data_IF_681986096259
#
_entry.id   IF_681986096259
#
_cell.length_a   1.000
_cell.length_b   1.000
_cell.length_c   1.000
_cell.angle_alpha   90.00
_cell.angle_beta   90.00
_cell.angle_gamma   90.00
#
_symmetry.space_group_name_H-M   'P 1'
#
loop_
_entity.id
_entity.type
_entity.pdbx_description
1 polymer ?
#
# COMPACT_ATOMS: atom_id res chain seq x y z
N UNK A 1 42.06 -39.61 -11.36
CA UNK A 1 40.98 -39.17 -12.46
C UNK A 1 39.79 -39.68 -12.30
N UNK A 2 39.59 -40.55 -10.95
CA UNK A 2 37.91 -40.52 -10.71
C UNK A 2 37.84 -39.80 -10.05
N UNK A 3 38.58 -39.59 -8.60
CA UNK A 3 38.16 -38.31 -8.10
C UNK A 3 37.77 -36.90 -8.30
N UNK A 4 38.28 -36.11 -9.58
CA UNK A 4 38.11 -35.36 -10.31
C UNK A 4 36.90 -35.10 -10.85
N UNK A 5 36.56 -35.95 -11.21
CA UNK A 5 34.89 -36.24 -11.80
C UNK A 5 34.16 -36.57 -10.98
N UNK A 6 33.86 -36.78 -9.35
CA UNK A 6 33.04 -36.87 -8.22
C UNK A 6 33.34 -35.78 -7.97
N UNK A 7 34.54 -34.74 -7.75
CA UNK A 7 34.30 -33.28 -7.10
C UNK A 7 33.56 -32.46 -8.14
N UNK A 8 33.22 -32.65 -9.38
CA UNK A 8 33.12 -32.24 -10.56
C UNK A 8 31.89 -32.19 -10.75
N UNK A 9 31.38 -33.52 -9.86
CA UNK A 9 29.82 -33.34 -10.21
C UNK A 9 29.33 -33.09 -9.32
N UNK A 10 29.61 -33.25 -7.31
CA UNK A 10 29.25 -32.98 -6.31
C UNK A 10 29.00 -31.15 -7.09
N UNK A 11 29.80 -30.48 -7.33
CA UNK A 11 30.14 -28.77 -7.63
C UNK A 11 28.71 -28.54 -8.20
N UNK A 12 28.61 -29.36 -9.41
CA UNK A 12 27.48 -29.24 -10.33
C UNK A 12 26.07 -29.50 -10.06
N UNK A 13 26.07 -30.67 -8.97
CA UNK A 13 24.78 -30.72 -8.32
C UNK A 13 24.43 -29.64 -6.61
N UNK A 14 25.45 -29.31 -6.68
CA UNK A 14 25.33 -28.03 -5.40
C UNK A 14 24.79 -26.65 -5.95
N UNK A 15 25.30 -26.31 -6.96
CA UNK A 15 24.94 -25.39 -7.81
C UNK A 15 23.81 -25.66 -8.80
N UNK A 16 23.62 -26.77 -8.96
CA UNK A 16 21.57 -26.69 -9.22
C UNK A 16 20.91 -26.52 -8.06
N UNK A 17 21.44 -26.96 -6.62
CA UNK A 17 20.33 -27.16 -6.18
C UNK A 17 20.11 -25.74 -5.27
N UNK A 18 21.26 -24.88 -5.35
CA UNK A 18 21.27 -23.66 -4.56
C UNK A 18 20.41 -22.30 -6.06
N UNK A 19 20.44 -22.81 -7.33
CA UNK A 19 19.48 -22.64 -8.50
C UNK A 19 18.81 -22.28 -7.97
N UNK A 20 17.91 -23.73 -7.77
CA UNK A 20 16.71 -23.87 -7.77
C UNK A 20 15.96 -23.08 -6.90
N UNK A 21 17.01 -23.69 -5.40
CA UNK A 21 16.14 -22.56 -4.05
C UNK A 21 16.46 -21.13 -4.49
N UNK A 22 17.19 -20.57 -5.30
CA UNK A 22 17.23 -19.05 -5.62
C UNK A 22 15.55 -18.61 -6.37
N UNK A 23 15.76 -19.25 -7.40
CA UNK A 23 14.67 -19.31 -8.72
C UNK A 23 13.65 -19.44 -8.22
N UNK A 24 13.10 -20.31 -6.89
CA UNK A 24 12.14 -20.83 -6.45
C UNK A 24 11.91 -19.56 -5.40
N UNK A 25 12.10 -19.21 -4.43
CA UNK A 25 12.21 -17.91 -3.13
C UNK A 25 12.16 -16.38 -4.49
N UNK A 26 13.28 -16.31 -5.48
CA UNK A 26 12.82 -14.75 -6.04
C UNK A 26 11.21 -15.04 -6.80
N UNK A 27 10.71 -16.00 -7.29
CA UNK A 27 9.55 -16.20 -8.14
C UNK A 27 8.50 -15.79 -7.35
N UNK A 28 8.67 -17.27 -6.13
CA UNK A 28 7.37 -17.02 -5.25
C UNK A 28 7.41 -15.42 -4.42
N UNK A 29 8.46 -14.68 -4.34
CA UNK A 29 8.47 -13.25 -3.79
C UNK A 29 7.75 -12.33 -4.70
N UNK A 30 8.35 -12.48 -5.75
CA UNK A 30 8.23 -11.35 -6.74
C UNK A 30 6.34 -11.66 -7.30
N UNK A 31 5.96 -13.24 -6.95
CA UNK A 31 4.35 -13.03 -7.59
C UNK A 31 3.65 -12.49 -6.48
N UNK A 32 4.49 -12.58 -4.74
CA UNK A 32 3.83 -12.04 -3.68
C UNK A 32 3.98 -10.40 -3.76
N UNK A 33 4.74 -9.61 -4.01
CA UNK A 33 4.81 -8.34 -4.32
C UNK A 33 4.09 -7.71 -5.59
N UNK A 34 4.14 -8.63 -6.56
CA UNK A 34 3.09 -8.45 -7.92
C UNK A 34 1.64 -7.87 -7.09
N UNK A 35 1.25 -9.50 -6.58
CA UNK A 35 -0.36 -9.18 -6.10
C UNK A 35 -0.44 -8.08 -4.90
N UNK A 36 0.65 -7.58 -3.62
CA UNK A 36 0.51 -6.96 -3.07
C UNK A 36 0.04 -5.53 -3.78
N UNK A 37 1.27 -5.01 -4.97
CA UNK A 37 0.91 -3.79 -5.53
C UNK A 37 -0.39 -3.67 -6.29
N UNK A 38 -1.05 -4.80 -6.74
CA UNK A 38 -2.37 -4.99 -7.68
C UNK A 38 -3.59 -4.95 -6.89
N UNK A 39 -3.27 -5.14 -5.16
CA UNK A 39 -4.32 -5.01 -4.21
C UNK A 39 -4.08 -3.58 -3.58
N UNK A 40 -3.19 -2.79 -3.64
CA UNK A 40 -3.01 -1.60 -3.22
C UNK A 40 -3.29 -0.53 -4.47
N UNK A 41 -3.62 -1.41 -5.77
CA UNK A 41 -4.10 -0.20 -6.53
C UNK A 41 -5.47 -0.01 -6.56
N UNK A 42 -5.77 -0.98 -5.95
CA UNK A 42 -7.53 -1.07 -5.67
C UNK A 42 -8.19 -0.14 -4.46
N UNK A 43 -6.96 -0.13 -3.79
CA UNK A 43 -7.66 0.77 -2.49
C UNK A 43 -7.94 2.52 -3.13
N UNK A 44 -9.15 2.60 -2.42
CA UNK A 44 -9.64 3.89 -3.13
C UNK A 44 -9.64 4.92 -2.38
N UNK A 45 -8.07 5.24 -1.69
CA UNK A 45 -8.43 6.94 -0.75
C UNK A 45 -9.47 7.65 -0.19
N UNK A 46 -10.44 7.91 -1.23
CA UNK A 46 -11.24 8.99 -1.63
C UNK A 46 -12.93 8.56 -1.64
N UNK A 47 -12.56 9.23 -0.25
CA UNK A 47 -14.69 9.07 -0.46
C UNK A 47 -14.59 10.18 1.16
N UNK A 48 -16.04 10.34 1.20
CA UNK A 48 -16.58 11.46 2.56
C UNK A 48 -17.45 10.24 3.05
N UNK A 49 -17.38 8.83 3.25
CA UNK A 49 -17.90 8.00 3.81
C UNK A 49 -16.95 7.38 5.18
N UNK A 50 -17.27 8.01 6.11
CA UNK A 50 -16.08 7.10 6.96
C UNK A 50 -16.10 5.60 7.27
N UNK A 51 -17.39 5.13 7.61
CA UNK A 51 -17.66 3.79 7.32
C UNK A 51 -16.56 3.14 6.10
N UNK A 52 -16.75 3.59 4.96
CA UNK A 52 -15.87 3.38 3.86
C UNK A 52 -14.31 3.64 3.80
N UNK A 53 -13.93 4.48 4.47
CA UNK A 53 -12.55 4.78 4.70
C UNK A 53 -12.36 3.80 5.86
N UNK A 54 -12.70 3.39 7.02
CA UNK A 54 -12.25 2.83 7.83
C UNK A 54 -12.30 1.10 7.06
N UNK A 55 -12.90 0.96 6.22
CA UNK A 55 -13.31 -0.72 5.65
C UNK A 55 -11.91 -1.01 4.59
N UNK A 56 -11.20 0.66 3.78
CA UNK A 56 -10.23 0.65 3.17
C UNK A 56 -8.87 0.60 3.98
N UNK A 57 -9.04 1.15 4.92
CA UNK A 57 -8.00 1.40 6.23
C UNK A 57 -7.62 -0.17 6.80
N UNK A 58 -8.78 -0.89 7.13
CA UNK A 58 -8.28 -2.46 7.07
C UNK A 58 -7.56 -2.96 6.03
N UNK A 59 -8.56 -3.06 4.77
CA UNK A 59 -7.28 -3.84 3.92
C UNK A 59 -6.27 -2.99 3.50
N UNK A 60 -6.00 -2.03 3.86
CA UNK A 60 -4.52 -1.26 3.81
C UNK A 60 -3.39 -1.92 4.98
N UNK A 61 -4.09 -1.43 6.15
CA UNK A 61 -3.36 -2.73 7.21
C UNK A 61 -2.94 -4.18 7.04
N UNK A 62 -4.10 -5.11 6.10
CA UNK A 62 -3.61 -6.19 5.89
C UNK A 62 -2.70 -6.29 5.11
N UNK A 63 -2.63 -5.41 3.80
CA UNK A 63 -1.69 -5.12 2.83
C UNK A 63 -0.05 -4.84 3.37
N UNK A 64 0.05 -3.86 4.30
CA UNK A 64 1.12 -3.45 5.53
C UNK A 64 1.84 -4.81 6.23
N UNK A 65 1.05 -5.63 6.48
CA UNK A 65 1.33 -7.44 7.12
C UNK A 65 1.84 -8.04 6.76
N UNK A 66 0.79 -8.20 5.56
CA UNK A 66 1.45 -9.02 4.44
C UNK A 66 3.08 -8.99 3.81
N UNK A 67 2.84 -7.49 3.41
CA UNK A 67 4.40 -7.06 2.93
C UNK A 67 5.38 -7.17 4.19
N UNK A 68 5.34 -6.82 4.91
CA UNK A 68 6.12 -7.08 6.51
C UNK A 68 6.58 -8.36 6.71
N UNK A 69 5.14 -9.33 6.56
CA UNK A 69 5.74 -10.74 6.82
C UNK A 69 6.60 -11.20 6.22
N UNK A 70 7.22 -10.51 4.89
CA UNK A 70 7.85 -10.96 3.66
C UNK A 70 9.52 -10.57 3.57
N UNK A 71 9.25 -9.65 4.85
CA UNK A 71 10.88 -8.42 4.66
C UNK A 71 11.88 -10.09 5.37
N UNK A 72 11.64 -10.86 5.70
CA UNK A 72 12.71 -12.02 6.39
C UNK A 72 13.16 -12.69 4.98
N UNK A 73 12.05 -13.08 4.06
CA UNK A 73 12.29 -13.75 2.53
C UNK A 73 13.07 -12.66 2.07
N UNK A 74 12.51 -11.65 1.96
CA UNK A 74 13.46 -10.66 1.07
C UNK A 74 15.11 -10.60 1.71
N UNK A 75 15.29 -10.40 2.70
CA UNK A 75 16.42 -10.13 2.92
C UNK A 75 17.30 -12.06 2.80
N UNK A 76 16.80 -12.88 2.82
CA UNK A 76 17.35 -13.92 2.65
C UNK A 76 17.90 -14.27 0.99
N UNK A 77 17.00 -13.82 0.21
CA UNK A 77 17.44 -13.59 -1.32
C UNK A 77 18.53 -13.41 -1.54
N UNK A 78 18.27 -12.11 -0.79
CA UNK A 78 19.75 -11.17 -0.95
C UNK A 78 21.28 -11.21 -0.73
N UNK A 79 20.78 -11.92 0.77
CA UNK A 79 22.30 -12.19 1.50
C UNK A 79 22.29 -13.40 1.84
N UNK A 80 21.76 -14.58 1.44
CA UNK A 80 22.09 -15.61 1.33
C UNK A 80 21.96 -16.93 0.49
N UNK A 81 20.94 -16.76 -0.55
CA UNK A 81 20.46 -17.42 -1.62
C UNK A 81 20.81 -16.72 -3.43
N UNK A 82 21.06 -15.45 -2.98
CA UNK A 82 21.90 -15.06 -4.13
C UNK A 82 23.32 -14.95 -3.96
N UNK A 83 23.50 -14.56 -2.32
CA UNK A 83 25.52 -14.69 -2.56
C UNK A 83 26.08 -15.58 -2.90
N UNK A 84 25.28 -16.75 -2.65
CA UNK A 84 25.88 -18.88 -2.31
C UNK A 84 25.47 -19.03 -4.16
N UNK A 85 24.24 -18.61 -4.84
CA UNK A 85 24.25 -18.99 -5.99
C UNK A 85 25.73 -18.03 -6.77
N UNK A 86 25.99 -16.74 -6.41
CA UNK A 86 26.97 -16.20 -7.25
C UNK A 86 28.57 -16.71 -7.14
N UNK A 87 28.54 -17.06 -6.19
CA UNK A 87 29.84 -17.43 -5.22
C UNK A 87 30.31 -18.89 -6.20
N UNK A 88 29.15 -20.10 -6.40
CA UNK A 88 29.19 -20.46 -7.03
C UNK A 88 29.32 -20.82 -8.64
N UNK A 89 28.78 -20.16 -9.27
CA UNK A 89 28.79 -19.52 -10.85
C UNK A 89 29.61 -18.44 -11.29
N UNK A 90 30.81 -18.09 -10.51
CA UNK A 90 31.68 -17.00 -10.73
C UNK A 90 31.98 -16.68 -11.70
N UNK A 91 32.99 -18.15 -12.31
CA UNK A 91 33.57 -18.11 -13.87
C UNK A 91 32.23 -18.09 -14.93
N UNK A 92 30.77 -17.69 -14.75
CA UNK A 92 30.12 -17.81 -15.54
C UNK A 92 29.60 -16.37 -15.78
N UNK A 93 29.96 -15.65 -16.44
CA UNK A 93 29.69 -14.44 -16.61
C UNK A 93 28.63 -13.82 -16.64
N UNK A 94 28.26 -14.53 -17.49
CA UNK A 94 26.37 -14.16 -17.96
C UNK A 94 25.60 -14.54 -16.69
N UNK A 95 25.35 -15.79 -16.79
CA UNK A 95 24.60 -16.31 -15.38
C UNK A 95 24.54 -15.04 -14.50
N UNK A 96 25.89 -15.01 -14.06
CA UNK A 96 26.44 -14.10 -12.87
C UNK A 96 25.78 -12.46 -12.71
N UNK A 97 26.33 -11.74 -14.48
CA UNK A 97 24.97 -10.87 -14.63
C UNK A 97 23.48 -10.60 -14.68
N UNK A 98 23.31 -12.16 -15.17
CA UNK A 98 21.01 -12.42 -14.77
C UNK A 98 20.82 -12.36 -13.90
N UNK A 99 21.62 -13.10 -12.86
CA UNK A 99 21.48 -12.88 -11.49
C UNK A 99 21.25 -11.27 -10.73
N UNK A 100 22.43 -10.88 -11.08
CA UNK A 100 22.66 -9.35 -10.49
C UNK A 100 21.37 -8.31 -10.81
N UNK A 101 20.97 -8.58 -12.16
CA UNK A 101 19.65 -7.91 -12.58
C UNK A 101 18.57 -8.36 -12.12
N UNK A 102 18.01 -9.74 -11.89
CA UNK A 102 17.08 -9.84 -10.88
C UNK A 102 17.32 -9.73 -9.26
N UNK A 103 18.37 -9.87 -8.87
CA UNK A 103 18.41 -9.48 -7.39
C UNK A 103 18.15 -7.53 -7.75
N UNK A 104 19.22 -6.41 -8.74
CA UNK A 104 18.25 -5.30 -8.72
C UNK A 104 16.94 -5.09 -8.52
N UNK A 105 16.11 -5.73 -9.98
CA UNK A 105 14.94 -5.63 -10.24
C UNK A 105 13.50 -5.94 -8.48
N UNK A 106 14.29 -7.15 -7.99
CA UNK A 106 13.71 -7.13 -6.58
C UNK A 106 14.04 -5.95 -5.79
N UNK A 107 14.88 -5.26 -5.33
CA UNK A 107 15.03 -4.10 -4.43
C UNK A 107 14.30 -2.84 -5.26
N UNK A 108 13.94 -2.84 -6.53
CA UNK A 108 13.56 -1.84 -6.94
C UNK A 108 12.13 -2.05 -6.99
N UNK A 109 11.44 -3.13 -6.76
CA UNK A 109 10.01 -3.80 -7.01
C UNK A 109 9.58 -3.24 -5.69
N UNK A 110 10.70 -3.78 -4.47
CA UNK A 110 10.33 -3.84 -3.02
C UNK A 110 10.21 -2.15 -2.61
N UNK A 111 11.24 -1.07 -3.04
CA UNK A 111 11.37 -0.02 -2.58
C UNK A 111 10.27 0.89 -3.35
N UNK A 112 9.63 0.58 -4.56
CA UNK A 112 8.50 0.96 -4.99
C UNK A 112 7.40 0.59 -4.39
N UNK A 113 7.31 -0.27 -3.86
CA UNK A 113 5.79 -0.75 -3.22
C UNK A 113 5.83 -0.29 -2.00
N UNK A 114 6.81 -0.50 -1.30
CA UNK A 114 7.21 0.75 0.36
C UNK A 114 6.48 2.15 -0.12
N UNK A 115 7.23 2.66 -0.90
CA UNK A 115 6.68 3.80 -1.62
C UNK A 115 5.33 4.12 -1.60
N UNK A 116 4.61 3.18 -2.36
CA UNK A 116 3.48 3.20 -3.00
C UNK A 116 2.06 3.19 -1.68
N UNK A 117 3.02 1.77 -0.60
CA UNK A 117 2.28 1.55 0.67
C UNK A 117 2.14 3.39 1.13
N UNK A 118 3.44 3.70 1.23
CA UNK A 118 3.66 5.24 2.11
C UNK A 118 2.58 6.44 2.26
N UNK A 119 2.90 6.30 0.22
CA UNK A 119 1.85 6.89 -0.45
C UNK A 119 -0.19 7.04 -0.04
N UNK A 120 -0.22 5.72 -0.02
CA UNK A 120 -1.92 5.16 0.03
C UNK A 120 -1.96 5.90 1.59
N UNK A 121 -1.23 5.26 2.60
CA UNK A 121 -1.37 5.70 3.94
C UNK A 121 -1.29 7.06 4.36
N UNK A 122 -1.17 7.89 3.41
CA UNK A 122 -0.85 9.47 3.51
C UNK A 122 -2.70 9.84 2.66
N UNK A 123 -2.63 9.17 1.86
CA UNK A 123 -4.28 9.82 1.11
C UNK A 123 -5.24 9.10 2.25
N UNK A 124 -5.54 8.06 2.35
CA UNK A 124 -6.50 7.71 3.64
C UNK A 124 -6.31 8.43 4.51
N UNK A 125 -5.02 8.79 5.75
CA UNK A 125 -5.38 10.10 6.59
C UNK A 125 -5.56 11.15 6.08
N UNK A 126 -5.23 11.70 5.38
CA UNK A 126 -6.04 13.01 4.62
C UNK A 126 -7.49 12.66 4.59
N UNK A 127 -7.83 11.88 3.79
CA UNK A 127 -9.65 11.57 3.64
C UNK A 127 -10.28 11.31 4.81
N UNK A 128 -9.55 10.30 6.44
CA UNK A 128 -10.19 10.59 7.08
C UNK A 128 -10.57 11.79 7.79
N UNK A 129 -9.30 12.61 7.47
CA UNK A 129 -9.78 14.34 8.33
C UNK A 129 -10.34 15.10 7.83
N UNK A 130 -10.47 15.10 6.47
CA UNK A 130 -11.43 15.43 5.41
C UNK A 130 -13.25 14.66 6.08
N UNK A 131 -13.69 13.65 6.17
CA UNK A 131 -14.32 12.97 6.24
C UNK A 131 -15.13 13.42 8.08
N UNK A 132 -14.24 13.48 8.90
CA UNK A 132 -14.55 13.85 10.18
C UNK A 132 -14.80 15.42 10.23
N UNK A 133 -13.95 15.94 9.36
CA UNK A 133 -14.14 17.80 9.54
C UNK A 133 -15.64 17.79 8.79
N UNK A 134 -16.22 17.25 7.87
CA UNK A 134 -16.95 17.13 7.32
C UNK A 134 -18.58 16.57 7.61
N UNK A 135 -18.43 15.67 8.76
CA UNK A 135 -19.60 15.56 9.97
C UNK A 135 -19.54 15.90 10.91
N UNK A 136 -18.29 17.05 11.36
CA UNK A 136 -18.70 17.91 12.52
C UNK A 136 -19.25 19.00 11.90
N UNK A 137 -19.21 19.59 11.17
CA UNK A 137 -19.96 20.80 10.07
C UNK A 137 -21.78 20.17 9.81
N UNK A 138 -21.40 19.12 9.79
CA UNK A 138 -22.58 18.69 9.54
C UNK A 138 -23.46 18.32 10.47
N UNK A 139 -23.11 18.15 11.59
CA UNK A 139 -23.32 17.98 12.99
C UNK A 139 -23.52 19.41 13.18
N UNK A 140 -23.11 20.64 13.27
CA UNK A 140 -23.46 22.12 13.65
C UNK A 140 -24.62 22.23 12.93
N UNK A 141 -24.40 21.94 11.56
CA UNK A 141 -25.54 22.39 10.95
C UNK A 141 -27.64 21.90 11.58
N UNK A 142 -27.04 20.75 11.76
CA UNK A 142 -28.79 19.58 12.69
C UNK A 142 -28.32 20.52 13.69
N UNK A 143 -27.82 20.80 15.25
CA UNK A 143 -28.05 21.19 15.98
C UNK A 143 -28.39 22.76 15.53
N UNK A 144 -27.63 23.65 15.06
CA UNK A 144 -28.69 25.08 14.43
C UNK A 144 -30.18 24.73 13.66
N UNK A 145 -30.44 23.80 13.58
CA UNK A 145 -31.81 23.46 12.93
C UNK A 145 -32.68 22.91 14.11
N UNK A 146 -32.36 22.47 14.85
CA UNK A 146 -32.82 21.95 15.92
C UNK A 146 -33.54 22.74 16.91
N UNK A 147 -32.34 23.88 17.13
CA UNK A 147 -32.43 24.53 18.48
C UNK A 147 -33.32 25.68 17.68
N UNK A 148 -33.18 26.04 16.06
CA UNK A 148 -34.08 26.75 15.49
C UNK A 148 -35.44 26.52 15.07
N UNK A 149 -35.73 24.69 15.21
CA UNK A 149 -37.12 24.30 15.01
C UNK A 149 -37.43 24.32 16.54
N UNK A 150 -37.16 24.79 17.84
CA UNK A 150 -37.48 25.11 19.00
C UNK A 150 -37.79 26.92 18.99
N UNK A 151 -37.76 27.50 18.21
CA UNK A 151 -38.09 28.59 17.98
C UNK A 151 -39.38 28.93 17.22
N UNK A 152 -39.29 27.99 16.42
CA UNK A 152 -40.74 27.87 15.10
C UNK A 152 -42.42 27.63 15.45
N UNK A 153 -42.36 27.17 17.14
CA UNK A 153 -43.56 27.12 17.89
C UNK A 153 -43.80 28.88 18.03
N UNK A 154 -43.42 30.00 18.22
CA UNK A 154 -43.40 30.67 17.80
C UNK A 154 -43.41 31.92 16.94
N UNK A 155 -43.99 31.64 15.92
CA UNK A 155 -43.74 32.62 14.51
C UNK A 155 -45.36 33.68 14.71
N UNK A 156 -44.97 35.04 14.51
CA UNK A 156 -45.30 36.32 14.34
C UNK A 156 -45.04 35.86 12.95
N UNK A 157 -45.69 36.14 12.17
CA UNK A 157 -44.68 35.83 9.96
C UNK A 157 -44.67 37.15 9.61
N UNK A 158 -43.50 37.65 10.11
CA UNK A 158 -43.11 38.87 8.95
C UNK A 158 -41.80 39.11 8.74
N UNK A 159 -40.25 38.79 9.79
CA UNK A 159 -39.52 38.45 9.66
C UNK A 159 -38.50 37.50 8.93
N UNK A 160 -39.02 36.20 8.57
CA UNK A 160 -38.17 35.11 8.17
C UNK A 160 -37.85 35.12 6.44
N UNK A 161 -39.47 36.23 5.92
CA UNK A 161 -38.54 35.84 4.66
C UNK A 161 -37.36 36.91 4.25
N UNK A 162 -36.91 38.37 5.21
CA UNK A 162 -36.03 39.19 5.21
C UNK A 162 -34.50 37.87 5.16
N UNK A 163 -34.86 36.91 6.39
CA UNK A 163 -33.33 36.37 6.70
C UNK A 163 -33.36 35.55 5.55
N UNK A 164 -34.17 34.86 5.00
CA UNK A 164 -34.05 34.02 4.10
C UNK A 164 -33.30 35.05 2.63
N UNK A 165 -34.02 35.61 2.41
CA UNK A 165 -33.32 36.77 1.55
C UNK A 165 -31.48 37.37 2.17
N UNK A 166 -31.29 37.09 2.92
CA UNK A 166 -29.69 37.73 3.45
C UNK A 166 -29.02 36.31 3.43
N UNK A 167 -29.21 35.31 3.98
CA UNK A 167 -28.90 34.44 3.58
C UNK A 167 -28.66 33.55 2.30
N UNK A 168 -29.29 33.74 1.14
CA UNK A 168 -29.17 34.10 -0.09
C UNK A 168 -28.09 34.69 -0.57
N UNK A 169 -28.02 35.74 -0.28
CA UNK A 169 -26.90 37.01 -0.54
C UNK A 169 -25.78 37.01 -0.38
N UNK A 170 -25.55 36.27 1.03
CA UNK A 170 -24.39 35.36 1.24
C UNK A 170 -23.63 34.56 0.52
N UNK A 171 -24.24 33.47 -0.05
CA UNK A 171 -24.39 32.38 -0.66
C UNK A 171 -23.83 32.84 -1.83
N UNK A 172 -24.37 34.02 -2.78
CA UNK A 172 -24.43 34.29 -3.87
C UNK A 172 -22.97 35.37 -4.43
N UNK A 173 -22.42 35.77 -2.90
CA UNK A 173 -21.22 37.22 -2.94
C UNK A 173 -19.57 36.46 -2.83
N UNK A 174 -19.46 34.58 -2.74
CA UNK A 174 -18.94 33.90 -2.69
C UNK A 174 -18.12 33.51 -4.57
#
# INVERSE_FOLDING_TARGET
MKQTNDLREENLLLTQVCANKFWSEYNELSTILNNISQQLSQIRPRSTSRQYLENEQEKYNQLVKDFSNNEIKYQEILQKYGLQLLTLISDNQQETDDIHRCLYELVQQWNQLQTDLNICQQELKQSMIKSDELNAKLENVSTWFDDKSSFTTNIETNNEFEHIRTFKEHLDNK
#
